data_IF_924595986077
#
_entry.id   IF_924595986077
#
_cell.length_a   1.000
_cell.length_b   1.000
_cell.length_c   1.000
_cell.angle_alpha   90.00
_cell.angle_beta   90.00
_cell.angle_gamma   90.00
#
_symmetry.space_group_name_H-M   'P 1'
#
loop_
_entity.id
_entity.type
_entity.pdbx_description
1 polymer ?
#
# COMPACT_ATOMS: atom_id res chain seq x y z
N UNK A 1 22.55 -29.72 26.26
CA UNK A 1 22.99 -28.31 26.24
C UNK A 1 22.29 -27.08 27.44
N UNK A 2 23.12 -26.66 27.97
CA UNK A 2 22.91 -25.65 28.86
C UNK A 2 22.67 -24.55 28.72
N UNK A 3 21.49 -23.42 28.40
CA UNK A 3 21.12 -22.53 27.73
C UNK A 3 22.23 -21.59 28.97
N UNK A 4 22.70 -20.64 28.93
CA UNK A 4 22.81 -19.55 29.90
C UNK A 4 22.68 -18.49 29.54
N UNK A 5 21.42 -17.99 30.15
CA UNK A 5 20.40 -17.15 30.11
C UNK A 5 21.37 -15.67 30.28
N UNK A 6 22.57 -15.49 31.28
CA UNK A 6 23.22 -13.96 31.78
C UNK A 6 24.13 -14.15 30.56
N UNK A 7 24.81 -15.20 29.98
CA UNK A 7 25.53 -14.98 29.01
C UNK A 7 24.78 -14.19 27.50
N UNK A 8 23.54 -14.83 27.66
CA UNK A 8 22.89 -13.95 26.49
C UNK A 8 22.09 -12.43 26.50
N UNK A 9 22.36 -12.30 27.37
CA UNK A 9 21.79 -10.90 27.81
C UNK A 9 23.13 -10.09 27.99
N UNK A 10 24.22 -10.30 28.31
CA UNK A 10 25.41 -10.16 27.56
C UNK A 10 26.47 -9.41 26.06
N UNK A 11 25.81 -10.98 25.10
CA UNK A 11 25.76 -11.15 23.81
C UNK A 11 24.70 -11.42 23.44
N UNK A 12 23.31 -10.59 22.88
CA UNK A 12 22.67 -11.08 22.43
C UNK A 12 22.93 -11.67 20.97
N UNK A 13 22.95 -12.77 20.83
CA UNK A 13 23.35 -13.97 19.55
C UNK A 13 22.21 -14.48 18.73
N UNK A 14 21.56 -14.19 17.69
CA UNK A 14 21.01 -14.55 16.84
C UNK A 14 20.51 -16.50 16.78
N UNK A 15 22.05 -16.82 16.86
CA UNK A 15 21.91 -18.38 16.79
C UNK A 15 21.80 -18.87 17.93
N UNK A 16 22.11 -18.54 19.44
CA UNK A 16 21.31 -18.62 20.58
C UNK A 16 19.85 -18.82 20.34
N UNK A 17 19.31 -18.22 20.18
CA UNK A 17 17.86 -17.88 20.29
C UNK A 17 17.01 -18.35 19.48
N UNK A 18 17.91 -19.19 18.79
CA UNK A 18 17.38 -20.69 17.83
C UNK A 18 17.21 -21.89 18.58
N UNK A 19 18.60 -21.99 19.59
CA UNK A 19 18.66 -23.19 19.99
C UNK A 19 18.49 -23.16 21.48
N UNK A 20 17.68 -22.24 22.12
CA UNK A 20 16.62 -22.25 22.92
C UNK A 20 15.68 -22.93 23.34
N UNK A 21 14.96 -23.45 24.76
CA UNK A 21 13.92 -23.64 24.49
C UNK A 21 12.85 -22.86 24.80
N UNK A 22 11.52 -22.96 24.72
CA UNK A 22 10.35 -22.64 24.82
C UNK A 22 10.01 -21.68 26.52
N UNK A 23 10.98 -22.43 27.35
CA UNK A 23 10.71 -21.57 28.45
C UNK A 23 11.85 -20.56 28.95
N UNK A 24 13.18 -20.73 27.98
CA UNK A 24 14.12 -19.87 28.14
C UNK A 24 13.79 -18.45 27.34
N UNK A 25 13.05 -18.77 26.20
CA UNK A 25 12.42 -17.40 24.92
C UNK A 25 11.41 -16.97 25.81
N UNK A 26 10.76 -17.13 26.76
CA UNK A 26 9.43 -17.01 28.04
C UNK A 26 9.98 -15.70 28.89
N UNK A 27 11.89 -16.51 29.57
CA UNK A 27 12.11 -15.76 30.41
C UNK A 27 13.01 -14.30 29.80
N UNK A 28 13.81 -14.81 28.55
CA UNK A 28 13.78 -13.80 28.21
C UNK A 28 12.99 -12.33 27.64
N UNK A 29 11.64 -12.87 26.74
CA UNK A 29 10.53 -12.18 26.37
C UNK A 29 10.04 -11.38 27.95
N UNK A 30 10.30 -11.74 29.27
CA UNK A 30 10.05 -11.22 30.49
C UNK A 30 11.10 -10.08 30.71
N UNK A 31 12.33 -10.63 30.56
CA UNK A 31 13.42 -9.77 30.97
C UNK A 31 14.18 -8.65 30.27
N UNK A 32 13.69 -9.14 28.95
CA UNK A 32 13.38 -7.70 27.80
C UNK A 32 12.17 -6.83 27.62
N UNK A 33 10.88 -7.39 28.90
CA UNK A 33 9.67 -6.47 28.81
C UNK A 33 8.85 -6.54 27.36
N UNK A 34 9.19 -7.26 26.61
CA UNK A 34 8.91 -7.87 25.14
C UNK A 34 7.95 -8.74 25.30
N UNK A 35 6.42 -7.80 24.96
CA UNK A 35 4.88 -8.56 25.47
C UNK A 35 4.59 -9.72 24.10
N UNK A 36 3.96 -10.82 24.70
CA UNK A 36 4.27 -12.05 24.20
C UNK A 36 2.67 -12.83 24.31
N UNK A 37 2.21 -13.49 23.60
CA UNK A 37 0.87 -14.39 24.19
C UNK A 37 1.34 -15.67 24.45
N UNK A 38 0.84 -16.27 25.77
CA UNK A 38 0.63 -17.34 26.05
C UNK A 38 0.31 -18.45 25.65
N UNK A 39 -0.43 -18.63 24.48
CA UNK A 39 -0.73 -19.39 23.69
C UNK A 39 0.46 -19.57 22.54
N UNK A 40 1.04 -18.87 21.95
CA UNK A 40 2.00 -18.37 20.86
C UNK A 40 2.74 -19.50 20.80
N UNK A 41 3.16 -19.41 19.95
CA UNK A 41 4.19 -20.94 19.09
C UNK A 41 5.65 -20.46 19.53
N UNK A 42 6.21 -21.22 19.42
CA UNK A 42 7.70 -21.18 19.90
C UNK A 42 8.46 -20.38 18.69
N UNK A 43 8.21 -20.66 17.76
CA UNK A 43 8.74 -19.21 16.71
C UNK A 43 8.16 -17.98 16.62
N UNK A 44 6.60 -17.77 17.13
CA UNK A 44 6.25 -16.57 16.91
C UNK A 44 6.74 -15.84 18.21
N UNK A 45 7.58 -16.35 19.64
CA UNK A 45 7.82 -15.76 20.87
C UNK A 45 9.35 -15.77 20.22
N UNK A 46 9.81 -16.52 19.11
CA UNK A 46 11.09 -15.89 18.76
C UNK A 46 10.83 -14.78 18.05
N UNK A 47 10.36 -14.58 17.19
CA UNK A 47 10.21 -13.86 15.91
C UNK A 47 10.12 -12.32 16.59
N UNK A 48 9.38 -12.39 18.07
CA UNK A 48 8.51 -10.98 18.43
C UNK A 48 10.20 -11.09 19.43
N UNK A 49 11.11 -11.77 20.03
CA UNK A 49 12.48 -11.41 20.79
C UNK A 49 13.40 -10.72 19.55
N UNK A 50 13.10 -11.41 18.24
CA UNK A 50 14.31 -10.71 17.75
C UNK A 50 13.72 -9.55 17.23
N UNK A 51 12.26 -9.37 16.96
CA UNK A 51 11.81 -7.66 16.61
C UNK A 51 12.42 -7.04 17.47
N UNK A 52 11.92 -7.50 18.64
CA UNK A 52 12.23 -6.54 20.45
C UNK A 52 13.24 -6.08 20.14
N UNK A 53 14.30 -6.90 20.18
CA UNK A 53 16.01 -7.07 20.89
C UNK A 53 16.59 -6.26 19.26
N UNK A 54 16.03 -5.93 18.13
CA UNK A 54 16.31 -5.00 16.98
C UNK A 54 16.14 -4.09 17.54
N UNK A 55 14.73 -3.41 18.28
CA UNK A 55 14.25 -2.08 18.58
C UNK A 55 15.04 -1.54 19.81
N UNK A 56 15.49 -3.26 20.65
CA UNK A 56 16.35 -2.17 22.14
C UNK A 56 17.77 -2.10 21.67
N UNK A 57 17.66 -2.11 19.92
CA UNK A 57 19.63 -1.72 19.26
C UNK A 57 20.55 -2.91 19.72
N UNK A 58 20.04 -3.85 20.11
CA UNK A 58 20.83 -5.28 21.15
C UNK A 58 21.22 -5.85 19.86
N UNK A 59 20.18 -6.38 18.65
CA UNK A 59 20.68 -6.96 17.72
C UNK A 59 20.76 -5.48 16.47
N UNK A 60 21.83 -5.69 15.77
CA UNK A 60 22.41 -5.33 14.59
C UNK A 60 21.87 -5.53 13.30
N UNK A 61 21.13 -4.92 12.69
CA UNK A 61 19.98 -5.89 11.46
C UNK A 61 21.57 -5.29 10.46
N UNK A 62 22.06 -5.68 9.18
CA UNK A 62 22.52 -5.65 8.24
C UNK A 62 21.98 -4.59 7.95
N UNK A 63 22.47 -3.76 7.73
CA UNK A 63 22.24 -2.18 6.48
C UNK A 63 22.44 -2.46 5.14
N UNK A 64 21.78 -3.37 4.76
CA UNK A 64 22.12 -3.61 3.68
C UNK A 64 22.78 -2.50 2.35
N UNK A 65 23.41 -1.74 2.71
CA UNK A 65 23.79 -0.28 1.21
C UNK A 65 24.10 -1.44 0.07
N UNK A 66 24.17 -1.30 -1.25
CA UNK A 66 24.42 -0.89 -2.35
C UNK A 66 25.39 -2.40 -3.18
N UNK A 67 24.95 -2.27 -4.43
CA UNK A 67 26.22 -2.69 -5.48
C UNK A 67 25.47 -4.46 -6.14
N UNK A 68 25.40 -3.86 -7.33
CA UNK A 68 25.95 -4.64 -8.20
C UNK A 68 26.25 -5.92 -8.67
N UNK A 69 25.72 -6.38 -9.33
CA UNK A 69 26.30 -7.63 -10.64
C UNK A 69 26.68 -9.17 -10.67
N UNK A 70 26.26 -9.53 -11.54
CA UNK A 70 26.19 -11.13 -12.29
C UNK A 70 26.02 -12.30 -12.03
N UNK A 71 25.48 -13.29 -12.15
CA UNK A 71 25.74 -14.36 -13.15
C UNK A 71 25.70 -15.78 -12.34
N UNK A 72 25.35 -16.91 -13.05
CA UNK A 72 25.49 -17.82 -13.21
C UNK A 72 24.35 -18.66 -12.41
N UNK A 73 23.69 -19.73 -13.08
CA UNK A 73 23.16 -21.17 -13.31
C UNK A 73 24.24 -21.93 -13.90
N UNK A 74 24.40 -23.01 -13.34
CA UNK A 74 23.61 -24.70 -14.35
C UNK A 74 23.48 -25.95 -13.21
N UNK A 75 22.61 -26.38 -13.30
CA UNK A 75 22.32 -27.74 -14.07
C UNK A 75 22.92 -28.81 -13.19
N UNK A 76 21.77 -29.94 -12.63
CA UNK A 76 22.64 -31.37 -12.34
C UNK A 76 21.55 -32.22 -12.30
N UNK A 77 21.31 -33.01 -13.22
CA UNK A 77 20.14 -34.26 -13.57
C UNK A 77 21.51 -35.21 -13.11
N UNK A 78 21.39 -36.70 -12.26
CA UNK A 78 21.21 -37.73 -13.31
C UNK A 78 20.50 -38.74 -12.47
N UNK A 79 19.07 -39.49 -12.61
CA UNK A 79 18.76 -40.54 -12.79
C UNK A 79 19.37 -41.58 -12.38
N UNK A 80 18.81 -43.27 -11.66
CA UNK A 80 19.00 -44.40 -11.96
C UNK A 80 17.75 -45.62 -11.27
N UNK A 81 16.54 -45.69 -11.54
CA UNK A 81 16.33 -47.24 -11.52
C UNK A 81 16.22 -48.11 -10.07
N UNK A 82 15.48 -48.54 -9.77
CA UNK A 82 14.75 -50.28 -10.47
C UNK A 82 13.67 -50.93 -9.78
N UNK A 83 12.59 -51.25 -9.84
CA UNK A 83 11.56 -52.45 -9.61
C UNK A 83 10.91 -52.93 -8.80
N UNK A 84 10.13 -53.85 -8.57
CA UNK A 84 8.61 -53.73 -8.98
C UNK A 84 7.84 -54.43 -7.84
N UNK A 85 6.33 -53.76 -8.49
CA UNK A 85 5.02 -55.08 -8.32
C UNK A 85 4.69 -55.19 -6.37
N UNK A 86 3.67 -55.85 -6.08
CA UNK A 86 2.05 -56.70 -6.76
C UNK A 86 1.33 -55.89 -5.83
N UNK A 87 0.37 -56.33 -6.76
CA UNK A 87 -1.13 -57.42 -5.98
C UNK A 87 -2.60 -56.48 -6.26
N UNK A 88 -3.35 -57.39 -7.57
CA UNK A 88 -4.52 -57.33 -7.36
C UNK A 88 -5.14 -56.91 -6.18
N UNK A 89 -6.70 -56.57 -6.26
CA UNK A 89 -7.60 -56.26 -5.54
C UNK A 89 -8.98 -55.43 -6.15
N UNK A 90 -9.71 -55.60 -6.79
CA UNK A 90 -11.20 -55.90 -7.00
C UNK A 90 -11.70 -56.34 -5.75
N UNK A 91 -12.78 -56.37 -5.23
CA UNK A 91 -14.12 -55.94 -5.67
C UNK A 91 -15.16 -54.82 -5.17
N UNK A 92 -16.59 -54.97 -5.22
CA UNK A 92 -17.11 -55.40 -6.32
C UNK A 92 -18.42 -54.56 -6.56
N UNK A 93 -18.84 -53.61 -7.27
CA UNK A 93 -20.47 -52.97 -7.60
C UNK A 93 -21.42 -53.31 -6.67
N UNK A 94 -22.15 -52.42 -6.44
CA UNK A 94 -23.41 -51.90 -6.27
C UNK A 94 -24.24 -51.18 -7.00
N UNK A 95 -25.53 -52.13 -7.72
CA UNK A 95 -26.29 -51.61 -8.27
C UNK A 95 -27.00 -50.21 -7.35
N UNK A 96 -27.33 -49.44 -8.38
CA UNK A 96 -28.77 -49.44 -8.04
C UNK A 96 -29.36 -48.18 -9.42
N UNK A 97 -29.64 -48.85 -10.40
CA UNK A 97 -30.65 -47.81 -11.59
C UNK A 97 -32.00 -47.34 -10.63
N UNK A 98 -32.26 -45.82 -11.04
CA UNK A 98 -33.64 -45.45 -10.45
C UNK A 98 -33.95 -44.25 -10.99
N UNK A 99 -34.67 -44.18 -12.44
CA UNK A 99 -35.59 -43.77 -12.44
C UNK A 99 -35.90 -42.19 -12.07
N UNK A 100 -36.49 -40.88 -13.14
CA UNK A 100 -35.89 -40.09 -13.28
C UNK A 100 -37.04 -39.44 -12.14
N UNK A 101 -36.72 -37.82 -12.22
CA UNK A 101 -38.04 -36.67 -11.95
C UNK A 101 -37.12 -35.62 -12.54
N UNK A 102 -37.82 -35.22 -13.46
CA UNK A 102 -37.62 -33.87 -13.82
C UNK A 102 -37.97 -32.59 -13.06
N UNK A 103 -36.88 -31.98 -12.42
CA UNK A 103 -37.39 -30.65 -11.81
C UNK A 103 -36.09 -30.10 -11.89
N UNK A 104 -36.10 -28.97 -12.53
CA UNK A 104 -35.15 -27.63 -12.41
C UNK A 104 -34.80 -27.34 -10.79
N UNK A 105 -33.57 -27.40 -10.82
CA UNK A 105 -33.44 -27.16 -9.36
C UNK A 105 -32.92 -25.66 -8.92
N UNK A 106 -33.03 -24.62 -9.06
CA UNK A 106 -33.01 -23.35 -7.84
C UNK A 106 -31.60 -23.94 -7.89
N UNK A 107 -30.82 -22.49 -8.01
CA UNK A 107 -29.24 -22.46 -7.75
C UNK A 107 -28.87 -21.92 -5.96
N UNK A 108 -29.77 -23.10 -5.45
CA UNK A 108 -28.83 -23.36 -4.21
C UNK A 108 -27.03 -23.20 -4.20
N UNK A 109 -26.90 -22.74 -3.26
CA UNK A 109 -25.25 -22.79 -3.28
C UNK A 109 -24.90 -24.00 -3.33
N UNK A 110 -24.28 -24.93 -4.27
CA UNK A 110 -24.01 -25.96 -4.21
C UNK A 110 -22.86 -26.08 -4.55
N UNK A 111 -21.87 -26.61 -3.30
CA UNK A 111 -20.18 -26.28 -3.73
C UNK A 111 -19.91 -26.93 -5.06
N UNK A 112 -18.77 -26.89 -5.40
CA UNK A 112 -18.41 -27.47 -7.21
C UNK A 112 -18.69 -28.81 -6.57
N UNK A 113 -19.12 -29.19 -7.78
CA UNK A 113 -19.34 -30.50 -7.33
C UNK A 113 -17.75 -31.59 -7.85
N UNK A 114 -17.16 -31.88 -6.72
CA UNK A 114 -15.74 -32.84 -7.02
C UNK A 114 -16.19 -34.06 -8.06
N UNK A 115 -15.47 -33.54 -9.17
CA UNK A 115 -14.98 -34.48 -9.75
C UNK A 115 -13.38 -35.24 -9.61
N UNK A 116 -13.91 -36.14 -9.42
CA UNK A 116 -12.72 -37.25 -9.22
C UNK A 116 -11.55 -37.01 -10.05
N UNK A 117 -12.24 -37.10 -11.45
CA UNK A 117 -11.29 -36.70 -12.60
C UNK A 117 -10.83 -35.12 -13.07
N UNK A 118 -10.68 -34.47 -12.27
CA UNK A 118 -10.18 -33.20 -12.17
C UNK A 118 -8.74 -33.05 -12.01
N UNK A 119 -7.89 -32.12 -12.49
CA UNK A 119 -6.67 -32.41 -12.24
C UNK A 119 -6.34 -32.38 -10.82
N UNK A 120 -5.18 -32.88 -9.88
CA UNK A 120 -5.52 -32.10 -8.42
C UNK A 120 -4.62 -30.75 -8.95
N UNK A 121 -5.48 -29.63 -8.28
CA UNK A 121 -4.76 -28.46 -7.92
C UNK A 121 -3.46 -28.39 -6.94
N UNK A 122 -2.37 -28.05 -7.50
CA UNK A 122 -0.87 -28.27 -7.41
C UNK A 122 -0.50 -27.30 -6.33
N UNK A 123 -0.86 -27.78 -5.31
CA UNK A 123 -0.53 -26.92 -4.05
C UNK A 123 0.62 -25.41 -3.84
N UNK A 124 1.40 -26.36 -5.18
CA UNK A 124 2.19 -25.11 -5.36
C UNK A 124 1.86 -24.07 -6.26
N UNK A 125 0.11 -24.59 -6.95
CA UNK A 125 -0.26 -23.51 -7.53
C UNK A 125 -1.61 -22.42 -6.69
N UNK A 126 -2.21 -22.89 -5.78
CA UNK A 126 -2.78 -22.40 -4.77
C UNK A 126 -1.76 -21.28 -4.16
N UNK A 127 -0.55 -21.96 -3.77
CA UNK A 127 0.57 -20.62 -2.97
C UNK A 127 0.59 -19.44 -4.15
N UNK A 128 1.19 -19.64 -5.04
CA UNK A 128 0.83 -18.48 -6.26
C UNK A 128 -0.05 -17.63 -6.15
N UNK A 129 -1.33 -18.33 -6.62
CA UNK A 129 -2.89 -17.66 -6.41
C UNK A 129 -2.97 -16.96 -5.24
N UNK A 130 -2.39 -17.25 -3.98
CA UNK A 130 -2.51 -17.16 -2.75
C UNK A 130 -1.95 -15.53 -2.56
N UNK A 131 -0.35 -15.52 -3.32
CA UNK A 131 0.13 -14.60 -3.10
C UNK A 131 -0.54 -13.53 -4.51
N UNK A 132 -1.12 -14.06 -5.54
CA UNK A 132 -1.48 -13.12 -6.67
C UNK A 132 -2.52 -12.31 -5.68
N UNK A 133 -3.56 -12.56 -4.93
CA UNK A 133 -4.64 -11.98 -4.70
C UNK A 133 -4.02 -10.82 -3.66
N UNK A 134 -2.99 -11.35 -2.65
CA UNK A 134 -2.36 -10.48 -1.88
C UNK A 134 -1.92 -9.28 -2.81
N UNK A 135 -1.00 -10.05 -3.55
CA UNK A 135 -0.39 -8.28 -4.31
C UNK A 135 -1.56 -7.49 -5.01
N UNK A 136 -2.86 -7.78 -5.58
CA UNK A 136 -3.54 -7.34 -6.00
C UNK A 136 -4.46 -6.76 -5.26
N UNK A 137 -4.39 -6.84 -3.67
CA UNK A 137 -5.20 -6.28 -3.05
C UNK A 137 -4.34 -5.28 -2.32
N UNK A 138 -3.14 -5.50 -2.68
CA UNK A 138 -2.01 -4.38 -2.03
C UNK A 138 -2.37 -3.10 -3.09
N UNK A 139 -1.95 -3.32 -3.85
CA UNK A 139 -2.13 -2.60 -5.50
C UNK A 139 -3.29 -1.91 -5.14
N UNK A 140 -4.63 -2.38 -5.32
CA UNK A 140 -5.72 -1.65 -5.06
C UNK A 140 -5.73 -0.99 -4.07
N UNK A 141 -5.67 -1.25 -2.44
CA UNK A 141 -5.34 -0.29 -1.66
C UNK A 141 -4.68 1.39 -1.96
N UNK A 142 -3.77 0.82 -2.01
CA UNK A 142 -2.36 2.07 -2.81
C UNK A 142 -3.25 3.02 -3.56
N UNK A 143 -3.45 2.56 -4.48
CA UNK A 143 -4.15 3.37 -5.62
C UNK A 143 -5.72 3.96 -5.39
N UNK A 144 -6.16 3.12 -4.43
CA UNK A 144 -7.64 3.98 -3.51
C UNK A 144 -7.07 4.95 -2.43
N UNK A 145 -6.31 4.88 -1.87
CA UNK A 145 -5.57 5.98 -1.31
C UNK A 145 -4.90 7.36 -1.86
N UNK A 146 -4.67 6.58 -3.05
CA UNK A 146 -3.98 7.56 -3.93
C UNK A 146 -5.27 8.60 -4.03
N UNK A 147 -6.11 7.90 -4.89
CA UNK A 147 -7.46 8.44 -5.84
C UNK A 147 -8.01 9.72 -4.57
N UNK A 148 -8.08 9.00 -3.41
CA UNK A 148 -8.73 9.19 -2.18
C UNK A 148 -7.89 10.94 -1.94
N UNK A 149 -6.52 10.72 -1.86
CA UNK A 149 -5.96 11.84 -2.13
C UNK A 149 -5.91 12.79 -2.68
N UNK A 150 -6.17 12.35 -4.06
CA UNK A 150 -6.15 13.18 -5.06
C UNK A 150 -7.63 14.36 -5.25
N UNK A 151 -8.88 13.16 -4.85
CA UNK A 151 -9.91 13.85 -4.87
C UNK A 151 -10.20 14.76 -3.57
N UNK A 152 -9.39 14.85 -2.67
CA UNK A 152 -9.38 16.07 -1.44
C UNK A 152 -8.57 16.82 -2.18
N UNK A 153 -7.92 17.02 -2.30
CA UNK A 153 -7.60 18.20 -3.21
C UNK A 153 -7.79 18.53 -4.04
N UNK A 154 -8.37 17.88 -5.26
CA UNK A 154 -9.06 18.19 -6.29
C UNK A 154 -10.41 19.43 -5.71
N UNK A 155 -11.64 18.77 -4.37
CA UNK A 155 -12.54 19.17 -3.67
C UNK A 155 -11.90 20.53 -3.26
N UNK A 156 -10.46 21.16 -2.79
CA UNK A 156 -10.53 22.08 -2.14
C UNK A 156 -10.16 23.20 -3.34
N UNK A 157 -9.24 22.41 -4.21
CA UNK A 157 -9.06 23.35 -5.50
C UNK A 157 -10.45 23.74 -5.79
N UNK A 158 -11.08 23.30 -5.90
CA UNK A 158 -12.70 23.45 -6.92
C UNK A 158 -13.64 24.33 -5.53
N UNK A 159 -13.31 24.01 -4.42
CA UNK A 159 -13.75 25.55 -3.18
C UNK A 159 -13.19 26.72 -3.37
N UNK A 160 -11.55 26.75 -3.69
CA UNK A 160 -11.09 28.06 -3.76
C UNK A 160 -11.72 28.73 -4.89
N UNK A 161 -11.35 28.16 -6.17
CA UNK A 161 -12.09 28.04 -7.52
C UNK A 161 -13.31 29.21 -7.32
N UNK A 162 -14.43 28.21 -6.70
CA UNK A 162 -15.47 28.87 -6.33
C UNK A 162 -15.70 30.37 -5.67
N UNK A 163 -14.77 30.38 -4.65
CA UNK A 163 -14.83 31.28 -3.97
C UNK A 163 -14.15 32.65 -4.52
N UNK A 164 -12.83 32.31 -5.27
CA UNK A 164 -12.31 33.36 -6.39
C UNK A 164 -13.57 34.18 -7.25
N UNK A 165 -14.26 33.07 -7.92
CA UNK A 165 -14.98 33.48 -8.84
C UNK A 165 -16.37 33.86 -8.06
N UNK A 166 -17.02 34.31 -6.55
CA UNK A 166 -17.92 34.77 -5.79
C UNK A 166 -17.64 36.09 -5.69
N UNK A 167 -15.58 36.11 -5.13
CA UNK A 167 -15.50 37.51 -5.33
C UNK A 167 -15.39 38.07 -6.55
N UNK A 168 -14.86 37.92 -7.82
CA UNK A 168 -14.49 38.58 -8.80
C UNK A 168 -16.48 39.56 -9.48
N UNK A 169 -17.48 38.22 -9.10
CA UNK A 169 -18.61 38.14 -9.25
C UNK A 169 -19.25 39.44 -8.61
N UNK A 170 -19.05 39.78 -7.28
CA UNK A 170 -18.83 40.13 -6.56
C UNK A 170 -18.19 41.81 -6.71
N UNK A 171 -17.45 41.77 -7.18
CA UNK A 171 -16.62 43.42 -7.14
C UNK A 171 -16.92 43.84 -8.88
N UNK A 172 -17.09 42.74 -9.56
CA UNK A 172 -18.12 43.41 -10.69
C UNK A 172 -19.33 44.07 -10.88
N UNK A 173 -20.12 43.25 -10.08
CA UNK A 173 -21.45 43.86 -9.91
C UNK A 173 -21.04 45.44 -8.91
N UNK A 174 -20.40 45.35 -7.93
CA UNK A 174 -19.76 46.49 -7.28
C UNK A 174 -19.73 47.56 -8.53
N UNK A 175 -18.71 47.63 -9.28
CA UNK A 175 -18.38 48.38 -10.69
C UNK A 175 -19.60 48.79 -10.80
N UNK A 176 -20.44 47.70 -11.38
CA UNK A 176 -21.73 47.92 -12.64
C UNK A 176 -22.36 48.91 -11.66
N UNK A 177 -22.19 48.77 -10.42
CA UNK A 177 -23.56 49.80 -9.85
C UNK A 177 -22.70 51.14 -9.33
N UNK A 178 -21.38 50.82 -9.05
CA UNK A 178 -20.81 52.34 -9.12
C UNK A 178 -20.71 53.35 -10.41
N UNK A 179 -20.87 52.36 -11.86
CA UNK A 179 -20.92 53.16 -12.95
C UNK A 179 -22.13 53.58 -13.89
N UNK A 180 -23.21 52.78 -12.76
CA UNK A 180 -24.79 53.52 -13.13
C UNK A 180 -25.18 54.71 -12.30
N UNK A 181 -24.41 54.69 -11.15
CA UNK A 181 -24.51 56.25 -10.47
C UNK A 181 -24.61 57.09 -11.26
N UNK A 182 -25.57 57.65 -11.68
CA UNK A 182 -25.86 59.20 -12.63
C UNK A 182 -24.14 60.24 -12.08
N UNK A 183 -23.56 60.93 -12.79
CA UNK A 183 -22.73 61.59 -11.89
C UNK A 183 -23.46 62.86 -11.36
N UNK A 184 -22.73 62.59 -9.78
CA UNK A 184 -23.01 64.04 -8.74
C UNK A 184 -23.10 65.14 -9.41
N UNK A 185 -24.64 65.94 -10.11
CA UNK A 185 -24.21 67.31 -10.37
C UNK A 185 -22.95 68.41 -9.63
N UNK A 186 -21.95 68.43 -10.11
CA UNK A 186 -20.59 69.05 -9.49
C UNK A 186 -21.01 70.38 -9.91
N UNK A 187 -20.99 71.52 -9.16
CA UNK A 187 -21.09 73.03 -9.16
C UNK A 187 -19.92 73.72 -9.74
N UNK A 188 -20.50 73.96 -11.36
CA UNK A 188 -19.60 74.16 -12.14
C UNK A 188 -18.32 75.27 -12.13
N UNK A 189 -17.41 74.96 -12.46
CA UNK A 189 -16.28 76.06 -12.38
C UNK A 189 -16.93 76.83 -14.03
N UNK A 190 -17.23 78.28 -13.52
CA UNK A 190 -17.09 79.17 -14.77
C UNK A 190 -15.81 78.98 -16.05
N UNK A 191 -16.39 79.80 -16.98
CA UNK A 191 -15.52 79.83 -18.07
C UNK A 191 -14.05 80.47 -17.68
N UNK A 192 -13.14 80.75 -18.34
CA UNK A 192 -12.17 81.64 -18.01
C UNK A 192 -11.17 81.45 -18.75
N UNK A 193 -10.86 81.66 -20.01
CA UNK A 193 -9.66 81.80 -20.49
C UNK A 193 -8.90 80.65 -21.19
N UNK A 194 -8.63 80.95 -22.47
CA UNK A 194 -7.36 80.60 -23.22
C UNK A 194 -5.69 80.68 -23.04
N UNK A 195 -4.96 79.73 -22.63
CA UNK A 195 -3.92 80.20 -23.17
C UNK A 195 -3.17 78.67 -23.76
N UNK A 196 -3.16 78.32 -25.02
CA UNK A 196 -1.70 78.76 -26.63
C UNK A 196 -0.70 77.94 -25.35
N UNK A 197 -0.77 76.71 -26.34
CA UNK A 197 0.58 76.08 -27.09
C UNK A 197 1.69 75.86 -25.92
N UNK A 198 2.51 75.15 -26.11
CA UNK A 198 3.90 74.56 -26.04
C UNK A 198 4.90 73.22 -26.04
N UNK A 199 4.71 72.28 -27.39
CA UNK A 199 5.60 71.36 -27.76
C UNK A 199 6.31 70.41 -26.57
N UNK A 200 6.17 69.02 -27.38
CA UNK A 200 6.74 68.19 -26.67
C UNK A 200 8.32 68.18 -26.30
N UNK A 201 8.71 67.65 -24.79
CA UNK A 201 10.33 67.13 -24.68
C UNK A 201 10.68 66.14 -24.20
N UNK A 202 11.13 64.98 -24.95
CA UNK A 202 12.05 63.76 -24.84
C UNK A 202 13.10 63.74 -23.59
N UNK A 203 13.10 62.65 -23.14
CA UNK A 203 14.44 62.22 -22.30
C UNK A 203 13.31 61.02 -21.05
N UNK A 204 13.61 59.73 -21.00
CA UNK A 204 14.83 59.07 -21.27
C UNK A 204 14.82 58.41 -19.69
N UNK A 205 14.62 56.59 -19.80
CA UNK A 205 14.48 56.20 -18.48
C UNK A 205 13.96 54.83 -18.97
N UNK A 206 14.84 54.30 -19.68
CA UNK A 206 15.55 52.63 -19.80
C UNK A 206 15.58 52.12 -18.33
N UNK A 207 15.28 50.87 -17.90
CA UNK A 207 15.19 50.14 -16.47
C UNK A 207 14.79 49.15 -17.13
N UNK A 208 16.40 48.10 -17.62
CA UNK A 208 16.14 47.16 -17.45
C UNK A 208 16.27 45.94 -16.07
N UNK A 209 15.73 45.25 -15.66
CA UNK A 209 15.75 44.89 -14.92
C UNK A 209 15.66 42.89 -15.60
N UNK A 210 16.81 42.37 -15.44
CA UNK A 210 16.95 41.11 -16.19
C UNK A 210 17.65 39.93 -14.66
N UNK A 211 16.68 38.93 -14.57
CA UNK A 211 16.97 37.29 -14.64
C UNK A 211 16.22 37.39 -12.89
#
# INVERSE_FOLDING_TARGET
MVFDFEAFVEEPSLEELNKCKKKDLIALAVHFNILYSKQSRKDEIRALLVDGLVELGLLSQPVASEGTDESIVPAGTPKREEKPGPSDGSPPGTKRAGAGVDEPPNPQFTLPRYDPHSPPTSPRSLDAARRAVRLARIKMEAEQKERDRSAELEFQVRKLEIEADKDVKLRRLELEAEGRLPPSPTPGPGPSAQAAAHSPSVHGGALDVRF
#
